data_IF_755305452169
#
_entry.id   IF_755305452169
#
_cell.length_a   1.000
_cell.length_b   1.000
_cell.length_c   1.000
_cell.angle_alpha   90.00
_cell.angle_beta   90.00
_cell.angle_gamma   90.00
#
_symmetry.space_group_name_H-M   'P 1'
#
loop_
_entity.id
_entity.type
_entity.pdbx_description
1 polymer ?
#
# COMPACT_ATOMS: atom_id res chain seq x y z
N UNK A 1 12.18 1.18 -12.76
CA UNK A 1 10.87 2.34 -13.11
C UNK A 1 9.17 1.61 -13.05
N UNK A 2 8.59 1.59 -11.62
CA UNK A 2 7.08 1.02 -12.15
C UNK A 2 6.40 1.26 -13.11
N UNK A 3 6.06 0.36 -13.99
CA UNK A 3 5.03 0.94 -14.66
C UNK A 3 3.74 1.38 -13.96
N UNK A 4 3.09 2.96 -14.47
CA UNK A 4 1.80 3.14 -13.84
C UNK A 4 0.89 2.30 -14.32
N UNK A 5 0.75 1.40 -15.73
CA UNK A 5 -0.30 0.74 -16.14
C UNK A 5 -0.70 -0.72 -15.34
N UNK A 6 0.71 -0.55 -14.73
CA UNK A 6 0.90 -2.23 -13.83
C UNK A 6 -0.38 -2.34 -12.70
N UNK A 7 0.74 -0.66 -12.13
CA UNK A 7 0.10 0.02 -10.61
C UNK A 7 -1.47 0.01 -10.86
N UNK A 8 -2.52 0.94 -11.98
CA UNK A 8 -3.66 0.75 -11.68
C UNK A 8 -4.21 -0.63 -12.02
N UNK A 9 -3.63 -1.75 -13.08
CA UNK A 9 -4.08 -2.65 -12.81
C UNK A 9 -4.27 -3.31 -11.66
N UNK A 10 -3.08 -3.60 -10.65
CA UNK A 10 -3.53 -3.93 -9.39
C UNK A 10 -4.49 -2.95 -8.67
N UNK A 11 -4.21 -2.14 -8.31
CA UNK A 11 -5.12 -1.16 -7.33
C UNK A 11 -7.26 -1.27 -8.25
N UNK A 12 -7.24 -1.97 -9.57
CA UNK A 12 -8.19 -1.80 -10.24
C UNK A 12 -8.75 -3.16 -9.93
N UNK A 13 -7.90 -4.51 -9.59
CA UNK A 13 -7.94 -6.19 -9.11
C UNK A 13 -8.35 -5.70 -7.63
N UNK A 14 -7.59 -5.04 -7.09
CA UNK A 14 -7.95 -5.04 -5.66
C UNK A 14 -9.24 -4.84 -5.19
N UNK A 15 -9.63 -3.36 -6.11
CA UNK A 15 -11.01 -2.72 -5.89
C UNK A 15 -12.14 -3.59 -6.18
N UNK A 16 -12.03 -4.29 -6.94
CA UNK A 16 -12.69 -5.16 -7.56
C UNK A 16 -13.63 -6.84 -6.54
N UNK A 17 -12.09 -6.79 -5.68
CA UNK A 17 -11.93 -7.95 -5.08
C UNK A 17 -12.99 -7.70 -3.81
N UNK A 18 -13.91 -9.08 -3.47
CA UNK A 18 -14.66 -9.10 -2.74
C UNK A 18 -13.76 -9.36 -1.53
N UNK A 19 -13.63 -9.23 -0.35
CA UNK A 19 -12.74 -9.25 1.01
C UNK A 19 -13.12 -9.82 1.45
N UNK A 20 -12.27 -10.64 2.22
CA UNK A 20 -12.57 -11.77 3.53
C UNK A 20 -11.67 -11.90 4.36
N UNK A 21 -11.94 -11.03 5.22
CA UNK A 21 -10.48 -10.91 6.50
C UNK A 21 -10.74 -12.21 7.29
N UNK A 22 -10.45 -13.47 6.68
CA UNK A 22 -9.92 -14.69 7.70
C UNK A 22 -8.74 -14.89 6.39
N UNK A 23 -7.81 -15.61 7.04
CA UNK A 23 -6.61 -16.08 6.58
C UNK A 23 -6.76 -17.16 5.46
N UNK A 24 -7.67 -18.40 5.76
CA UNK A 24 -8.10 -19.24 4.51
C UNK A 24 -8.26 -18.51 3.10
N UNK A 25 -9.38 -17.18 3.38
CA UNK A 25 -9.95 -16.81 2.21
C UNK A 25 -8.83 -15.53 1.98
N UNK A 26 -7.89 -14.74 2.38
CA UNK A 26 -6.71 -14.05 2.10
C UNK A 26 -5.81 -14.87 1.21
N UNK A 27 -5.32 -16.07 1.50
CA UNK A 27 -4.76 -16.96 1.30
C UNK A 27 -5.21 -17.45 -0.51
N UNK A 28 -6.47 -17.72 -0.40
CA UNK A 28 -7.25 -18.41 -1.45
C UNK A 28 -7.20 -17.06 -2.74
N UNK A 29 -7.12 -15.78 -2.13
CA UNK A 29 -7.74 -14.61 -2.82
C UNK A 29 -6.42 -14.00 -3.66
N UNK A 30 -5.25 -14.37 -2.72
CA UNK A 30 -3.92 -14.10 -3.42
C UNK A 30 -3.41 -15.11 -4.26
N UNK A 31 -3.74 -16.06 -4.07
CA UNK A 31 -3.01 -17.00 -4.65
C UNK A 31 -4.09 -17.11 -6.37
N UNK A 32 -5.12 -16.82 -6.39
CA UNK A 32 -6.00 -16.26 -7.36
C UNK A 32 -5.39 -15.00 -8.43
N UNK A 33 -4.30 -14.43 -7.48
CA UNK A 33 -4.04 -12.99 -7.98
C UNK A 33 -2.78 -13.33 -8.53
N UNK A 34 -2.29 -14.64 -8.17
CA UNK A 34 -0.79 -15.07 -8.74
C UNK A 34 -0.14 -14.50 -8.06
N UNK A 35 -0.09 -14.81 -6.55
CA UNK A 35 1.07 -14.50 -5.50
C UNK A 35 1.17 -16.09 -4.89
N UNK A 36 2.35 -16.35 -4.54
CA UNK A 36 2.86 -17.02 -3.92
C UNK A 36 3.61 -16.47 -2.54
N UNK A 37 3.07 -17.58 -1.51
CA UNK A 37 3.57 -17.00 -0.21
C UNK A 37 5.07 -17.73 0.02
N UNK A 38 6.29 -17.27 0.32
CA UNK A 38 7.50 -17.62 0.31
C UNK A 38 8.28 -16.97 1.89
N UNK A 39 7.37 -16.54 2.51
CA UNK A 39 7.78 -16.39 3.86
C UNK A 39 7.01 -16.01 5.12
N UNK A 40 6.75 -16.59 6.48
CA UNK A 40 5.74 -16.69 7.21
C UNK A 40 6.69 -16.37 9.02
N UNK A 41 5.54 -15.73 9.09
CA UNK A 41 6.23 -14.67 10.78
C UNK A 41 4.83 -14.71 11.59
N UNK A 42 5.24 -14.53 13.08
CA UNK A 42 4.09 -14.66 13.60
C UNK A 42 2.62 -13.57 13.52
N UNK A 43 3.40 -12.14 13.17
CA UNK A 43 2.64 -11.17 12.67
C UNK A 43 2.50 -10.84 10.98
N UNK A 44 3.26 -11.56 10.26
CA UNK A 44 3.23 -11.00 8.96
C UNK A 44 3.56 -12.21 7.72
N UNK A 45 2.54 -12.79 6.72
CA UNK A 45 3.23 -13.61 6.01
C UNK A 45 3.49 -12.58 4.45
N UNK A 46 4.52 -13.33 3.48
CA UNK A 46 5.13 -12.55 2.61
C UNK A 46 5.02 -13.40 1.24
N UNK A 47 4.52 -12.93 0.35
CA UNK A 47 4.31 -13.17 -0.78
C UNK A 47 4.93 -12.50 -2.09
N UNK A 48 5.04 -13.31 -2.70
CA UNK A 48 6.08 -12.66 -4.84
C UNK A 48 4.84 -13.64 -5.72
N UNK A 49 5.36 -12.86 -6.75
CA UNK A 49 4.55 -13.10 -7.76
C UNK A 49 4.15 -12.74 -8.82
N UNK A 50 3.16 -11.71 -8.59
CA UNK A 50 2.28 -10.92 -9.34
C UNK A 50 2.98 -9.74 -9.89
N UNK A 51 3.17 -9.56 -11.32
CA UNK A 51 4.27 -8.75 -11.91
C UNK A 51 5.27 -8.14 -11.31
N UNK A 52 5.99 -9.04 -10.76
CA UNK A 52 7.30 -8.46 -9.59
C UNK A 52 6.82 -8.13 -8.45
N UNK A 53 5.43 -6.92 -7.83
CA UNK A 53 5.59 -6.96 -6.85
C UNK A 53 5.58 -8.31 -5.76
N UNK A 54 5.82 -7.71 -4.80
CA UNK A 54 5.91 -8.28 -3.34
C UNK A 54 4.75 -7.65 -2.64
N UNK A 55 4.37 -8.52 -1.70
CA UNK A 55 2.73 -8.61 -0.60
C UNK A 55 3.17 -9.01 0.19
N UNK A 56 2.50 -8.47 1.55
CA UNK A 56 2.68 -8.74 2.94
C UNK A 56 1.73 -8.66 3.58
N UNK A 57 1.34 -10.04 4.38
CA UNK A 57 -0.30 -10.19 4.89
C UNK A 57 0.07 -9.72 6.23
N UNK A 58 -0.39 -8.24 6.94
CA UNK A 58 -0.63 -8.21 8.28
C UNK A 58 -1.55 -9.08 9.22
N UNK A 59 -1.20 -9.54 10.59
CA UNK A 59 -2.16 -10.58 10.89
C UNK A 59 -2.11 -9.71 12.59
N UNK A 60 -2.84 -9.59 13.24
CA UNK A 60 -3.46 -9.94 14.75
C UNK A 60 -3.99 -10.69 15.24
N UNK A 61 -3.36 -11.36 16.18
CA UNK A 61 -4.28 -12.53 16.91
C UNK A 61 -4.36 -13.96 16.13
N UNK A 62 -3.80 -14.35 14.91
CA UNK A 62 -3.58 -14.77 13.41
C UNK A 62 -5.12 -14.48 12.92
N UNK A 63 -5.73 -13.60 12.41
CA UNK A 63 -6.50 -12.49 12.07
C UNK A 63 -5.66 -11.59 11.08
N UNK A 64 -5.62 -11.55 9.71
CA UNK A 64 -5.57 -10.44 8.71
C UNK A 64 -6.21 -9.56 8.90
N UNK A 65 -5.62 -8.12 9.25
CA UNK A 65 -6.63 -7.19 9.17
C UNK A 65 -5.94 -6.29 8.02
N UNK A 66 -4.45 -6.36 7.37
CA UNK A 66 -3.68 -5.57 6.53
C UNK A 66 -3.18 -6.04 5.13
N UNK A 67 -3.33 -5.93 4.21
CA UNK A 67 -2.19 -6.17 2.93
C UNK A 67 -1.07 -5.51 2.25
N UNK A 68 -0.12 -4.95 2.47
CA UNK A 68 0.84 -3.77 1.68
C UNK A 68 1.33 -4.49 0.74
N UNK A 69 1.42 -3.78 -0.25
CA UNK A 69 2.05 -3.65 -1.31
C UNK A 69 2.96 -2.92 -2.01
N UNK A 70 3.88 -3.53 -2.07
CA UNK A 70 5.29 -2.59 -2.36
C UNK A 70 5.54 -1.71 -3.97
N UNK A 71 5.41 -0.54 -3.96
CA UNK A 71 5.14 0.05 -5.69
C UNK A 71 6.66 0.15 -6.10
N UNK A 72 7.26 0.93 -4.89
CA UNK A 72 8.84 1.58 -4.56
C UNK A 72 9.05 1.76 -3.54
N UNK A 73 10.30 1.32 -3.23
CA UNK A 73 11.33 1.29 -2.16
C UNK A 73 12.37 2.22 -2.23
N UNK A 74 12.85 2.67 -1.19
CA UNK A 74 14.16 3.19 -1.52
C UNK A 74 14.90 3.32 0.08
N UNK A 75 15.76 2.25 -0.16
CA UNK A 75 16.66 1.79 1.15
C UNK A 75 17.40 2.36 2.00
N UNK A 76 18.15 2.70 0.98
CA UNK A 76 19.43 3.73 1.29
C UNK A 76 19.53 5.11 1.97
N UNK A 77 18.44 5.41 2.83
CA UNK A 77 18.00 6.58 3.16
C UNK A 77 19.68 7.40 4.36
N UNK A 78 19.63 5.99 5.24
CA UNK A 78 20.97 6.53 5.84
C UNK A 78 22.08 7.29 5.11
N UNK A 79 22.25 6.47 3.90
CA UNK A 79 22.82 7.28 2.81
C UNK A 79 22.88 8.49 2.53
N UNK A 80 21.75 9.33 2.49
CA UNK A 80 21.54 10.63 2.28
C UNK A 80 21.66 11.61 3.07
N UNK A 81 22.29 12.93 2.86
CA UNK A 81 22.65 13.92 3.61
C UNK A 81 20.86 15.13 3.33
N UNK A 82 21.07 15.87 4.89
CA UNK A 82 19.63 16.17 4.86
C UNK A 82 19.00 17.32 3.42
N UNK A 83 19.88 17.46 2.40
CA UNK A 83 19.16 17.79 1.34
C UNK A 83 18.65 17.12 0.63
N UNK A 84 19.35 16.01 0.27
CA UNK A 84 19.31 14.99 -0.53
C UNK A 84 18.15 13.95 0.05
N UNK A 85 17.61 13.82 1.09
CA UNK A 85 16.81 13.31 1.73
C UNK A 85 15.61 13.78 1.65
N UNK A 86 15.66 15.44 1.26
CA UNK A 86 14.22 16.48 1.17
C UNK A 86 14.02 16.46 -0.33
N UNK A 87 14.92 16.19 -1.86
CA UNK A 87 14.62 16.13 -2.50
C UNK A 87 14.47 14.69 -2.75
N UNK A 88 14.45 13.34 -3.00
CA UNK A 88 13.98 12.42 -2.38
C UNK A 88 12.71 11.97 -1.79
N UNK A 89 12.14 12.25 -0.60
CA UNK A 89 10.92 12.50 -0.38
C UNK A 89 9.92 13.50 -1.39
N UNK A 90 10.22 14.97 -1.54
CA UNK A 90 9.97 15.25 -2.97
C UNK A 90 8.92 14.51 -4.42
N UNK A 91 10.61 13.57 -4.45
CA UNK A 91 10.45 12.55 -5.96
C UNK A 91 9.25 11.70 -5.52
N UNK A 92 9.15 11.00 -4.07
CA UNK A 92 8.34 10.18 -3.95
C UNK A 92 6.86 10.81 -4.01
N UNK A 93 7.39 12.26 -3.71
CA UNK A 93 5.58 12.42 -3.28
C UNK A 93 4.87 13.21 -4.72
N UNK A 94 5.62 13.65 -5.41
CA UNK A 94 5.73 13.42 -7.07
C UNK A 94 4.89 12.34 -7.62
N UNK A 95 5.95 11.31 -7.55
CA UNK A 95 5.49 9.78 -7.82
C UNK A 95 3.67 9.08 -6.93
N UNK A 96 3.68 9.64 -5.45
CA UNK A 96 2.52 9.33 -5.30
C UNK A 96 1.21 10.29 -5.82
N UNK A 97 1.34 11.48 -6.17
CA UNK A 97 0.25 12.25 -6.71
C UNK A 97 0.43 11.59 -8.05
N UNK A 98 1.24 11.53 -8.84
CA UNK A 98 0.54 11.04 -10.34
C UNK A 98 0.69 9.40 -10.51
N UNK A 99 0.32 8.83 -9.41
CA UNK A 99 -0.03 7.31 -9.08
C UNK A 99 -1.31 7.77 -8.45
N UNK A 100 -1.35 8.45 -7.83
CA UNK A 100 -3.09 8.54 -6.87
C UNK A 100 -4.40 9.46 -8.42
N UNK A 101 -3.99 10.17 -9.56
CA UNK A 101 -4.55 10.64 -10.70
C UNK A 101 -4.67 9.86 -11.23
N UNK A 102 -3.45 8.60 -11.61
CA UNK A 102 -3.95 7.42 -12.67
C UNK A 102 -4.80 6.68 -11.92
N UNK A 103 -4.78 5.80 -10.83
CA UNK A 103 -5.90 5.30 -10.18
C UNK A 103 -7.30 5.62 -9.86
N UNK A 104 -7.14 7.39 -9.75
CA UNK A 104 -8.62 8.15 -9.83
C UNK A 104 -9.36 7.74 -11.14
N UNK A 105 -8.34 7.60 -12.08
CA UNK A 105 -9.38 7.84 -13.47
C UNK A 105 -9.67 6.57 -13.51
N UNK A 106 -9.05 5.44 -13.14
CA UNK A 106 -9.90 4.29 -13.01
C UNK A 106 -10.30 4.18 -12.24
N UNK A 107 -10.66 4.23 -10.84
CA UNK A 107 -11.98 3.94 -9.61
C UNK A 107 -12.79 4.60 -9.33
N UNK A 108 -12.92 6.58 -9.87
CA UNK A 108 -13.34 7.76 -9.61
C UNK A 108 -12.44 8.16 -8.39
N UNK A 109 -13.20 9.29 -7.87
CA UNK A 109 -12.75 9.95 -7.12
C UNK A 109 -12.47 9.38 -5.49
N UNK A 110 -11.27 9.54 -4.94
CA UNK A 110 -10.80 9.24 -3.60
C UNK A 110 -11.79 9.74 -2.67
N UNK A 111 -12.22 9.35 -1.34
CA UNK A 111 -12.67 9.71 -0.44
C UNK A 111 -11.78 10.99 0.59
N UNK A 112 -10.72 10.21 0.58
CA UNK A 112 -9.66 11.05 1.11
C UNK A 112 -8.11 11.19 0.42
N UNK A 113 -7.31 12.24 0.87
CA UNK A 113 -6.16 12.16 -0.53
C UNK A 113 -5.51 13.75 0.09
N UNK A 114 -4.63 13.63 1.17
CA UNK A 114 -3.94 14.52 1.98
C UNK A 114 -2.61 14.15 2.79
N UNK A 115 -1.95 14.98 3.27
CA UNK A 115 -0.63 14.55 4.37
C UNK A 115 -1.41 14.11 5.23
N UNK A 116 -0.95 13.77 6.78
CA UNK A 116 -1.36 13.53 8.13
C UNK A 116 -1.84 14.39 8.78
N UNK A 117 -1.16 15.42 8.46
CA UNK A 117 -1.58 16.71 9.41
C UNK A 117 -3.02 17.29 8.89
N UNK A 118 -3.52 16.74 7.76
CA UNK A 118 -5.21 17.84 7.50
C UNK A 118 -6.18 16.61 8.50
N UNK A 119 -7.33 17.28 7.98
CA UNK A 119 -8.82 16.67 9.27
C UNK A 119 -9.33 15.55 8.10
N UNK A 120 -9.23 14.61 9.11
CA UNK A 120 -10.04 13.54 8.50
C UNK A 120 -8.66 12.73 8.02
N UNK A 121 -7.09 12.53 8.16
CA UNK A 121 -6.54 11.24 8.71
C UNK A 121 -7.10 10.30 8.78
N UNK A 122 -6.94 9.12 8.31
CA UNK A 122 -7.31 7.74 9.18
C UNK A 122 -6.14 7.73 10.86
N UNK A 123 -6.96 7.84 11.68
CA UNK A 123 -5.81 7.46 12.44
C UNK A 123 -5.55 6.11 13.05
N UNK A 124 -5.94 4.96 12.40
CA UNK A 124 -5.10 3.40 12.16
C UNK A 124 -4.00 3.60 11.12
N UNK A 125 -3.70 4.70 10.69
CA UNK A 125 -2.36 4.32 9.69
C UNK A 125 -1.33 5.28 9.77
N UNK A 126 -0.49 4.89 9.52
CA UNK A 126 1.00 5.50 9.82
C UNK A 126 2.01 5.63 7.86
N UNK A 127 1.21 7.41 7.65
CA UNK A 127 1.55 7.44 6.33
C UNK A 127 2.34 9.04 6.52
N UNK A 128 2.93 9.24 5.44
CA UNK A 128 3.27 10.95 5.46
C UNK A 128 1.90 11.49 4.18
N UNK A 129 1.51 10.93 3.79
CA UNK A 129 0.70 11.03 2.67
C UNK A 129 -0.06 10.04 2.53
N UNK A 130 -1.68 10.15 2.37
CA UNK A 130 -3.06 8.70 1.79
C UNK A 130 -3.93 9.44 0.91
N UNK A 131 -3.73 8.66 0.37
CA UNK A 131 -5.12 8.73 -1.26
C UNK A 131 -5.97 7.36 -0.51
N UNK A 132 -7.59 7.75 -0.09
CA UNK A 132 -8.26 6.58 0.29
C UNK A 132 -9.39 6.23 -0.59
N UNK A 133 -10.08 5.15 -1.13
CA UNK A 133 -11.19 4.75 -1.93
C UNK A 133 -11.87 3.49 -0.58
N UNK A 134 -12.74 4.11 -0.27
CA UNK A 134 -13.55 3.09 0.42
C UNK A 134 -14.15 2.12 -0.01
N UNK A 135 -14.44 0.89 0.30
CA UNK A 135 -14.90 -0.41 -0.71
C UNK A 135 -16.10 -1.01 -0.08
N UNK A 136 -16.74 -2.28 -0.09
CA UNK A 136 -17.84 -2.53 0.18
C UNK A 136 -17.32 -2.98 1.51
N UNK A 137 -15.91 -3.70 1.72
CA UNK A 137 -15.43 -4.82 2.83
C UNK A 137 -14.15 -4.25 3.01
N UNK A 138 -13.42 -3.55 2.58
CA UNK A 138 -12.10 -2.93 2.42
C UNK A 138 -12.02 -1.35 2.10
N UNK A 139 -10.97 -0.98 2.69
CA UNK A 139 -10.26 0.50 1.99
C UNK A 139 -8.76 0.08 1.37
N UNK A 140 -8.84 0.27 -0.06
CA UNK A 140 -8.19 0.63 -0.39
C UNK A 140 -7.49 2.21 -0.20
N UNK A 141 -5.48 1.95 -0.37
CA UNK A 141 -5.22 3.14 0.07
C UNK A 141 -4.06 3.02 -0.72
N UNK A 142 -3.81 3.95 -1.38
CA UNK A 142 -2.32 4.61 -1.61
C UNK A 142 -1.47 4.95 -1.00
N UNK A 143 -0.65 4.83 -0.22
CA UNK A 143 0.08 5.58 0.86
C UNK A 143 1.78 5.87 0.67
N UNK A 144 2.13 7.29 0.73
CA UNK A 144 3.77 7.28 0.66
C UNK A 144 4.34 7.56 2.38
N UNK A 145 4.77 5.94 2.88
CA UNK A 145 5.38 5.94 4.31
C UNK A 145 6.79 6.43 4.13
N UNK A 146 7.17 7.17 5.71
CA UNK A 146 8.97 7.43 5.89
C UNK A 146 8.18 7.75 7.51
N UNK A 147 8.96 7.24 8.60
CA UNK A 147 8.89 7.44 9.87
C UNK A 147 10.06 8.33 10.29
N UNK A 148 11.32 8.53 9.15
CA UNK A 148 12.30 9.56 9.58
C UNK A 148 13.43 8.90 8.42
N UNK A 149 14.92 9.27 8.79
CA UNK A 149 15.75 9.45 8.40
C UNK A 149 16.67 7.80 8.15
N UNK A 150 15.89 7.01 9.02
CA UNK A 150 17.01 5.88 8.77
C UNK A 150 16.09 4.69 8.26
N UNK A 151 14.19 5.24 8.13
CA UNK A 151 13.50 4.33 7.88
C UNK A 151 13.53 4.34 6.08
N UNK A 152 13.06 3.09 5.62
CA UNK A 152 12.73 3.56 4.03
C UNK A 152 11.69 4.37 3.30
N UNK A 153 11.76 4.55 2.48
CA UNK A 153 10.77 5.54 1.97
C UNK A 153 10.18 4.82 0.96
N UNK A 154 9.07 4.57 1.14
CA UNK A 154 7.94 3.41 0.42
C UNK A 154 7.01 4.31 0.27
N UNK A 155 6.35 3.65 -1.41
CA UNK A 155 5.35 3.77 -2.23
C UNK A 155 4.56 2.62 -2.18
N UNK A 156 3.21 2.54 -1.22
CA UNK A 156 2.72 1.53 -0.97
C UNK A 156 1.31 1.65 -1.70
N UNK A 157 0.35 0.58 -2.09
CA UNK A 157 -1.11 0.31 -1.68
C UNK A 157 -0.89 -0.65 -0.97
N UNK A 158 -2.02 -0.49 0.08
CA UNK A 158 -2.57 -0.58 0.72
C UNK A 158 -4.23 -1.30 0.95
N UNK A 159 -4.53 -2.42 1.26
CA UNK A 159 -5.95 -2.85 1.57
C UNK A 159 -6.16 -3.16 2.77
N UNK A 160 -6.79 -2.71 3.74
CA UNK A 160 -7.22 -2.75 5.16
C UNK A 160 -8.70 -3.43 4.99
N UNK A 161 -9.33 -4.55 6.24
CA UNK A 161 -10.38 -4.23 7.00
C UNK A 161 -10.56 -3.44 6.64
N UNK A 162 -12.02 -3.30 6.65
CA UNK A 162 -13.10 -1.94 7.95
C UNK A 162 -13.29 -2.19 8.69
N UNK A 163 -12.05 -2.17 10.02
CA UNK A 163 -12.64 -2.76 11.04
C UNK A 163 -14.02 -2.42 11.60
N UNK A 164 -14.49 -2.92 12.05
CA UNK A 164 -15.82 -2.78 12.82
C UNK A 164 -16.04 -2.30 14.04
#
# INVERSE_FOLDING_TARGET
MTNLEEITSIAALLAATQWKWNQSSIEAILASMGWQQHDSLPYRDDYSGFKNFEASVYKEDHSPFQIEIDIEVYLDVDELDARQFENKIDEFKDKFFRTTEAIANSLGKPNFSDSFAASGFPDDQDAVYLTLWNLNTARLMLQLKNEGREIPIRLTLVVASISL
#
